data_IF_157334050550
#
_entry.id   IF_157334050550
#
_cell.length_a   1.000
_cell.length_b   1.000
_cell.length_c   1.000
_cell.angle_alpha   90.00
_cell.angle_beta   90.00
_cell.angle_gamma   90.00
#
_symmetry.space_group_name_H-M   'P 1'
#
loop_
_entity.id
_entity.type
_entity.pdbx_description
1 polymer ?
#
# COMPACT_ATOMS: atom_id res chain seq x y z
N UNK A 1 -21.43 -23.23 -4.46
CA UNK A 1 -21.13 -23.57 -5.57
C UNK A 1 -19.02 -23.99 -5.67
N UNK A 2 -18.84 -24.97 -5.89
CA UNK A 2 -17.46 -25.39 -6.28
C UNK A 2 -16.16 -24.10 -7.15
N UNK A 3 -15.51 -23.26 -6.61
CA UNK A 3 -15.07 -22.59 -7.74
C UNK A 3 -14.13 -23.20 -9.04
N UNK A 4 -14.15 -21.93 -10.22
CA UNK A 4 -13.89 -23.08 -11.25
C UNK A 4 -12.33 -23.42 -10.98
N UNK A 5 -11.65 -22.46 -10.32
CA UNK A 5 -9.84 -22.74 -10.03
C UNK A 5 -9.46 -23.41 -8.39
N UNK A 6 -8.83 -23.18 -7.99
CA UNK A 6 -8.39 -23.84 -7.06
C UNK A 6 -7.60 -22.01 -5.80
N UNK A 7 -7.52 -21.49 -7.04
CA UNK A 7 -6.52 -20.24 -6.49
C UNK A 7 -8.14 -19.04 -6.35
N UNK A 8 -8.94 -19.67 -6.47
CA UNK A 8 -9.80 -18.40 -6.25
C UNK A 8 -11.33 -19.14 -5.09
N UNK A 9 -10.83 -20.05 -4.70
CA UNK A 9 -11.54 -20.82 -3.16
C UNK A 9 -11.03 -20.26 -2.07
N UNK A 10 -12.06 -19.57 -1.77
CA UNK A 10 -12.22 -18.96 -0.45
C UNK A 10 -12.09 -19.34 0.89
N UNK A 11 -12.22 -20.80 0.93
CA UNK A 11 -11.95 -21.74 1.82
C UNK A 11 -10.26 -21.66 1.89
N UNK A 12 -9.50 -21.82 3.78
CA UNK A 12 -8.50 -20.91 3.80
C UNK A 12 -7.85 -19.71 4.20
N UNK A 13 -8.93 -18.71 3.43
CA UNK A 13 -8.27 -17.67 3.15
C UNK A 13 -8.88 -16.54 4.74
N UNK A 14 -8.59 -16.10 4.91
CA UNK A 14 -8.98 -14.87 6.09
C UNK A 14 -10.37 -14.15 5.73
N UNK A 15 -11.31 -13.90 6.38
CA UNK A 15 -12.79 -13.26 6.08
C UNK A 15 -12.40 -11.94 5.22
N UNK A 16 -11.61 -11.07 5.44
CA UNK A 16 -11.45 -10.24 4.66
C UNK A 16 -10.55 -10.20 3.44
N UNK A 17 -9.86 -11.42 3.31
CA UNK A 17 -8.89 -11.47 2.35
C UNK A 17 -9.43 -11.48 0.95
N UNK A 18 -9.39 -10.57 0.08
CA UNK A 18 -9.38 -9.78 -0.98
C UNK A 18 -8.81 -10.41 -2.44
N UNK A 19 -9.36 -10.76 -3.55
CA UNK A 19 -9.26 -11.56 -4.61
C UNK A 19 -8.43 -9.97 -5.70
N UNK A 20 -7.29 -9.91 -6.48
CA UNK A 20 -6.99 -9.09 -6.98
C UNK A 20 -5.97 -9.94 -8.19
N UNK A 21 -5.25 -8.83 -9.39
CA UNK A 21 -4.54 -9.53 -10.26
C UNK A 21 -3.41 -9.25 -9.68
N UNK A 22 -2.43 -10.64 -10.34
CA UNK A 22 -1.17 -10.50 -9.53
C UNK A 22 0.03 -9.44 -11.05
N UNK A 23 0.47 -8.37 -10.71
CA UNK A 23 1.14 -7.46 -11.55
C UNK A 23 2.46 -7.90 -11.87
N UNK A 24 2.94 -8.43 -13.21
CA UNK A 24 4.06 -8.49 -13.64
C UNK A 24 5.15 -6.89 -14.00
N UNK A 25 4.65 -6.25 -13.88
CA UNK A 25 5.56 -4.86 -14.40
C UNK A 25 4.83 -4.24 -15.07
N UNK A 26 5.63 -3.59 -15.60
CA UNK A 26 5.07 -2.53 -16.88
C UNK A 26 5.42 -3.14 -18.71
N UNK A 27 4.82 -3.16 -19.39
CA UNK A 27 4.96 -2.86 -20.97
C UNK A 27 6.05 -1.48 -20.93
N UNK A 28 7.26 -2.55 -21.45
CA UNK A 28 8.16 -0.82 -21.91
C UNK A 28 8.45 -0.83 -23.45
N UNK A 29 8.10 -1.31 -23.85
CA UNK A 29 8.05 -1.53 -25.34
C UNK A 29 6.53 -1.70 -26.05
N UNK A 30 6.33 -1.26 -27.37
CA UNK A 30 5.58 -2.13 -28.49
C UNK A 30 6.30 -3.44 -28.64
N UNK A 31 7.29 -4.10 -29.00
CA UNK A 31 7.84 -4.79 -28.87
C UNK A 31 7.33 -5.92 -27.96
N UNK A 32 7.37 -5.22 -26.45
CA UNK A 32 7.63 -6.11 -25.68
C UNK A 32 5.67 -6.56 -25.66
N UNK A 33 5.01 -5.53 -26.01
CA UNK A 33 3.42 -5.72 -25.72
C UNK A 33 3.48 -6.97 -26.97
N UNK A 34 3.80 -6.75 -28.20
CA UNK A 34 3.51 -7.78 -29.19
C UNK A 34 4.21 -9.24 -29.08
N UNK A 35 5.39 -9.63 -28.27
CA UNK A 35 5.78 -10.79 -27.54
C UNK A 35 5.09 -11.36 -26.73
N UNK A 36 3.92 -10.71 -25.86
CA UNK A 36 3.42 -10.84 -24.74
C UNK A 36 2.23 -11.56 -25.27
N UNK A 37 1.68 -12.99 -25.37
CA UNK A 37 1.22 -13.43 -25.88
C UNK A 37 -0.25 -13.54 -24.88
N UNK A 38 -0.78 -12.78 -24.20
CA UNK A 38 -1.92 -12.71 -23.25
C UNK A 38 -2.47 -11.28 -23.39
N UNK A 39 -3.92 -11.73 -24.07
CA UNK A 39 -4.74 -9.79 -23.87
C UNK A 39 -5.17 -9.63 -22.92
N UNK A 40 -4.55 -7.97 -22.17
CA UNK A 40 -5.48 -7.79 -21.46
C UNK A 40 -6.89 -7.47 -21.47
N UNK A 41 -7.66 -8.00 -20.30
CA UNK A 41 -9.09 -7.59 -20.12
C UNK A 41 -10.00 -7.25 -21.45
N UNK A 42 -10.17 -8.81 -22.16
CA UNK A 42 -11.26 -8.80 -23.31
C UNK A 42 -10.75 -8.11 -24.88
N UNK A 43 -9.95 -7.82 -24.75
CA UNK A 43 -8.81 -7.57 -26.01
C UNK A 43 -8.84 -8.39 -26.92
N UNK A 44 -8.76 -8.52 -27.77
CA UNK A 44 -8.16 -9.23 -29.15
C UNK A 44 -6.47 -9.21 -29.44
N UNK A 45 -5.68 -10.51 -29.24
CA UNK A 45 -4.48 -10.53 -29.09
C UNK A 45 -3.89 -10.36 -30.96
N UNK A 46 -2.86 -9.73 -31.14
CA UNK A 46 -2.61 -8.51 -30.30
C UNK A 46 -3.08 -7.39 -30.05
N UNK A 47 -2.76 -7.22 -28.39
CA UNK A 47 -3.62 -6.07 -27.89
C UNK A 47 -3.53 -4.69 -28.63
N UNK A 48 -4.11 -4.13 -29.23
CA UNK A 48 -4.17 -3.18 -29.83
C UNK A 48 -4.26 -1.52 -29.27
N UNK A 49 -5.20 -2.04 -28.00
CA UNK A 49 -5.42 -0.63 -26.87
C UNK A 49 -4.25 -0.82 -25.66
N UNK A 50 -3.62 -1.72 -25.30
CA UNK A 50 -2.39 -1.80 -24.75
C UNK A 50 -1.76 -0.93 -24.97
N UNK A 51 -0.83 0.21 -24.28
CA UNK A 51 0.29 0.91 -24.55
C UNK A 51 1.58 0.87 -23.62
N UNK A 52 2.33 0.74 -24.06
CA UNK A 52 3.90 0.71 -23.37
C UNK A 52 3.90 2.13 -21.96
N UNK A 53 4.14 1.37 -20.56
CA UNK A 53 4.24 2.29 -20.10
C UNK A 53 2.42 1.13 -18.93
N UNK A 54 1.74 0.22 -19.48
CA UNK A 54 0.78 -0.04 -18.72
C UNK A 54 0.59 -1.48 -17.88
N UNK A 55 0.46 -1.52 -17.37
CA UNK A 55 0.42 -2.50 -16.30
C UNK A 55 0.22 -4.15 -16.57
N UNK A 56 1.28 -4.73 -17.12
CA UNK A 56 0.90 -6.27 -17.15
C UNK A 56 0.97 -7.05 -16.23
N UNK A 57 -0.08 -7.79 -16.19
CA UNK A 57 -0.91 -8.97 -15.67
C UNK A 57 -0.40 -10.50 -15.97
N UNK A 58 -0.60 -11.13 -14.58
CA UNK A 58 -0.53 -12.47 -14.92
C UNK A 58 -1.71 -13.11 -14.89
N UNK A 59 -1.69 -13.74 -16.52
CA UNK A 59 -2.55 -15.11 -16.36
C UNK A 59 -2.15 -16.46 -15.86
N UNK A 60 -3.23 -16.46 -14.98
CA UNK A 60 -3.33 -17.59 -14.09
C UNK A 60 -3.65 -19.16 -14.71
N UNK A 61 -4.68 -19.02 -15.66
CA UNK A 61 -4.89 -20.25 -16.02
C UNK A 61 -4.72 -20.83 -17.60
N UNK A 62 -3.42 -19.75 -18.11
CA UNK A 62 -3.18 -20.19 -19.05
C UNK A 62 -3.43 -20.23 -20.13
N UNK A 63 -5.11 -19.25 -20.42
CA UNK A 63 -5.74 -19.25 -21.45
C UNK A 63 -5.62 -18.10 -22.34
N UNK A 64 -4.41 -17.10 -22.33
CA UNK A 64 -4.13 -16.34 -23.21
C UNK A 64 -4.76 -14.81 -23.26
N UNK A 65 -5.73 -14.75 -22.36
CA UNK A 65 -6.34 -13.60 -21.69
C UNK A 65 -6.31 -13.61 -20.13
N UNK A 66 -6.45 -12.12 -19.85
CA UNK A 66 -6.71 -11.16 -18.49
C UNK A 66 -8.23 -11.43 -18.15
N UNK A 67 -8.43 -12.21 -17.23
CA UNK A 67 -9.82 -11.74 -17.08
C UNK A 67 -10.30 -12.15 -15.30
N UNK A 68 -11.47 -12.35 -14.96
CA UNK A 68 -11.85 -12.88 -13.62
C UNK A 68 -11.02 -14.16 -13.46
N UNK A 69 -11.16 -14.97 -13.82
CA UNK A 69 -9.91 -16.65 -13.84
C UNK A 69 -8.74 -16.31 -13.08
N UNK A 70 -8.17 -14.79 -13.58
CA UNK A 70 -6.97 -14.48 -12.86
C UNK A 70 -6.59 -13.98 -12.14
N UNK A 71 -7.71 -13.97 -11.41
CA UNK A 71 -7.79 -13.13 -9.63
C UNK A 71 -7.03 -14.49 -8.69
N UNK A 72 -6.55 -14.41 -8.07
CA UNK A 72 -6.10 -15.02 -6.48
C UNK A 72 -6.16 -14.08 -5.51
N UNK A 73 -6.51 -14.82 -4.11
CA UNK A 73 -6.25 -14.20 -3.45
C UNK A 73 -4.90 -13.29 -2.52
N UNK A 74 -4.87 -11.98 -3.29
CA UNK A 74 -3.34 -11.21 -2.84
C UNK A 74 -3.26 -10.43 -1.39
N UNK A 75 -4.12 -10.61 -0.76
CA UNK A 75 -4.34 -10.09 0.82
C UNK A 75 -4.77 -10.66 1.65
N UNK A 76 -4.50 -10.60 2.77
CA UNK A 76 -5.24 -10.87 3.98
C UNK A 76 -6.11 -10.43 4.74
N UNK A 77 -6.36 -9.20 3.94
CA UNK A 77 -7.04 -8.18 4.65
C UNK A 77 -6.83 -7.06 5.12
N UNK A 78 -7.79 -5.84 5.18
CA UNK A 78 -7.27 -4.45 6.05
C UNK A 78 -7.04 -4.28 7.02
N UNK A 79 -7.61 -5.29 8.20
CA UNK A 79 -7.37 -5.34 9.73
C UNK A 79 -6.05 -6.34 9.75
N UNK A 80 -5.04 -5.44 10.54
CA UNK A 80 -3.83 -6.26 11.63
C UNK A 80 -4.29 -7.44 12.39
N UNK A 81 -3.30 -8.84 11.70
CA UNK A 81 -3.50 -9.74 12.81
C UNK A 81 -2.59 -9.34 13.87
N UNK A 82 -1.73 -8.44 14.22
CA UNK A 82 -0.70 -8.71 15.16
C UNK A 82 -0.75 -7.17 15.74
N UNK A 83 -1.15 -6.60 16.89
CA UNK A 83 -0.63 -5.54 17.60
C UNK A 83 0.42 -6.07 18.62
N UNK A 84 1.40 -5.05 18.70
CA UNK A 84 2.39 -5.29 19.63
C UNK A 84 2.90 -3.74 20.12
N UNK A 85 3.61 -3.94 21.61
CA UNK A 85 4.36 -2.72 22.05
C UNK A 85 4.89 -3.08 22.97
N UNK A 86 5.88 -2.41 22.96
CA UNK A 86 7.42 -2.81 24.13
C UNK A 86 7.77 -1.50 24.16
N UNK A 87 7.96 -1.10 25.45
CA UNK A 87 8.74 0.19 26.12
C UNK A 87 9.81 -0.18 27.24
N UNK A 88 10.00 1.12 27.85
CA UNK A 88 10.57 0.91 29.17
C UNK A 88 11.10 2.48 29.81
N UNK A 89 11.00 2.43 30.84
CA UNK A 89 11.53 3.72 31.89
C UNK A 89 12.87 3.45 32.74
N UNK A 90 13.53 4.30 32.95
CA UNK A 90 15.10 4.29 33.09
C UNK A 90 15.11 5.60 33.65
N UNK A 91 15.62 5.76 35.33
CA UNK A 91 15.98 6.77 36.83
C UNK A 91 17.29 6.19 36.78
N UNK A 92 17.98 7.81 36.11
CA UNK A 92 19.04 8.14 36.79
C UNK A 92 19.41 9.87 37.68
N UNK A 93 19.94 8.88 39.11
CA UNK A 93 19.25 10.59 39.97
C UNK A 93 18.00 11.20 40.27
N UNK A 94 18.22 12.36 39.57
CA UNK A 94 16.79 13.01 39.37
C UNK A 94 15.67 13.01 37.82
N UNK A 95 16.42 12.39 37.54
CA UNK A 95 16.42 11.95 35.96
C UNK A 95 15.37 11.02 36.24
N UNK A 96 14.34 10.67 35.23
CA UNK A 96 13.68 9.92 34.56
C UNK A 96 13.66 10.11 33.28
N UNK A 97 13.50 8.91 32.43
CA UNK A 97 13.08 8.85 31.05
C UNK A 97 12.50 7.76 30.50
N UNK A 98 11.01 7.91 30.43
CA UNK A 98 10.43 6.88 29.52
C UNK A 98 9.88 7.09 27.97
N UNK A 99 10.03 5.65 27.39
CA UNK A 99 9.64 5.39 26.28
C UNK A 99 8.25 4.20 25.88
N UNK A 100 7.63 4.24 25.13
CA UNK A 100 6.58 3.04 24.92
C UNK A 100 6.72 3.16 22.79
N UNK A 101 7.08 2.45 22.54
CA UNK A 101 6.82 2.00 20.80
C UNK A 101 5.33 1.24 21.04
N UNK A 102 4.73 1.54 19.92
CA UNK A 102 3.34 0.59 19.23
C UNK A 102 3.74 0.76 17.90
N UNK A 103 2.82 -0.75 17.53
CA UNK A 103 2.83 -0.79 16.13
C UNK A 103 1.85 -2.28 15.47
N UNK A 104 1.66 -2.24 14.41
CA UNK A 104 0.77 -3.18 14.17
C UNK A 104 1.55 -3.98 12.84
N UNK A 105 1.09 -5.55 12.48
CA UNK A 105 1.38 -6.10 11.49
C UNK A 105 0.20 -6.83 10.81
N UNK A 106 0.65 -7.69 10.14
CA UNK A 106 -0.03 -8.35 8.47
C UNK A 106 -1.35 -7.15 8.11
N UNK A 107 -1.93 -6.29 8.32
CA UNK A 107 -2.53 -5.54 7.79
C UNK A 107 -2.04 -5.15 5.92
N UNK A 108 -2.83 -5.17 5.15
CA UNK A 108 -2.84 -4.75 3.55
C UNK A 108 -3.69 -3.77 3.18
N UNK A 109 -3.34 -2.88 2.37
CA UNK A 109 -4.70 -2.09 1.40
C UNK A 109 -4.05 -1.79 0.02
N UNK A 110 -5.12 -1.65 -0.58
CA UNK A 110 -5.14 -1.37 -2.07
C UNK A 110 -5.84 -0.38 -2.19
N UNK A 111 -4.33 0.68 -2.71
CA UNK A 111 -4.52 2.14 -2.71
C UNK A 111 -5.66 2.41 -3.92
N UNK A 112 -7.17 3.01 -3.82
CA UNK A 112 -8.11 3.10 -4.98
C UNK A 112 -8.79 4.15 -4.83
N UNK A 113 -9.71 4.88 -5.66
CA UNK A 113 -10.36 6.29 -5.75
C UNK A 113 -10.08 7.21 -6.55
N UNK A 114 -10.42 8.48 -6.32
CA UNK A 114 -10.46 9.77 -7.10
C UNK A 114 -9.14 10.69 -6.36
N UNK A 115 -8.76 10.25 -5.20
CA UNK A 115 -7.84 10.39 -4.76
C UNK A 115 -6.74 10.15 -4.80
N UNK A 116 -6.64 8.93 -5.52
CA UNK A 116 -5.03 8.01 -5.65
C UNK A 116 -5.07 8.11 -7.34
N UNK A 117 -6.01 7.94 -7.87
CA UNK A 117 -6.05 7.14 -9.59
C UNK A 117 -6.46 9.24 -10.02
N UNK A 118 -5.80 9.50 -10.69
CA UNK A 118 -5.69 10.41 -11.55
C UNK A 118 -6.28 10.60 -12.79
N UNK A 119 -7.25 11.79 -13.30
CA UNK A 119 -7.64 11.54 -14.58
C UNK A 119 -8.90 10.34 -14.93
N UNK A 120 -9.17 9.86 -13.49
CA UNK A 120 -10.18 8.31 -13.96
C UNK A 120 -11.84 9.25 -13.97
N UNK A 121 -12.34 10.14 -13.58
CA UNK A 121 -13.36 10.63 -13.83
C UNK A 121 -14.11 10.79 -15.13
N UNK A 122 -15.15 10.72 -15.68
CA UNK A 122 -15.85 10.58 -16.89
C UNK A 122 -15.56 12.15 -17.93
N UNK A 123 -15.34 13.22 -16.45
CA UNK A 123 -14.57 14.42 -17.22
C UNK A 123 -13.51 14.88 -17.19
N UNK A 124 -12.73 13.29 -16.93
CA UNK A 124 -11.36 13.92 -17.04
C UNK A 124 -10.25 14.48 -15.50
N UNK A 125 -11.13 14.70 -14.63
CA UNK A 125 -10.67 15.46 -13.42
C UNK A 125 -10.59 14.40 -12.54
N UNK A 126 -9.94 14.83 -11.32
CA UNK A 126 -9.13 14.30 -10.27
C UNK A 126 -8.34 14.79 -9.37
N UNK A 127 -7.92 14.49 -8.22
CA UNK A 127 -6.90 15.48 -7.55
C UNK A 127 -5.27 14.97 -7.94
N UNK A 128 -4.33 15.80 -8.43
CA UNK A 128 -3.09 15.57 -7.96
C UNK A 128 -2.21 15.96 -7.51
N UNK A 129 -1.46 14.66 -6.96
CA UNK A 129 -0.48 14.91 -5.74
C UNK A 129 0.39 15.31 -6.25
N UNK A 130 1.64 15.74 -5.36
CA UNK A 130 2.87 16.05 -5.65
C UNK A 130 3.83 15.04 -6.22
N UNK A 131 3.46 13.85 -5.93
CA UNK A 131 4.12 12.45 -6.69
C UNK A 131 3.69 12.12 -7.54
N UNK A 132 2.94 12.66 -8.34
CA UNK A 132 2.62 12.51 -10.03
C UNK A 132 3.61 12.66 -10.88
N UNK A 133 4.97 13.15 -10.70
CA UNK A 133 6.07 13.23 -10.97
C UNK A 133 6.64 12.05 -11.19
N UNK A 134 6.50 11.19 -10.70
CA UNK A 134 6.79 9.91 -9.82
C UNK A 134 5.22 8.60 -10.83
N UNK A 135 6.04 8.82 -12.12
CA UNK A 135 5.22 7.99 -12.99
C UNK A 135 5.65 7.45 -14.56
N UNK A 136 5.86 6.36 -15.05
CA UNK A 136 6.31 6.09 -15.98
C UNK A 136 5.84 7.11 -17.33
N UNK A 137 7.16 7.44 -17.87
CA UNK A 137 7.26 8.45 -19.06
C UNK A 137 8.02 7.58 -20.65
N UNK A 138 7.42 8.11 -21.23
CA UNK A 138 8.18 7.82 -22.82
C UNK A 138 9.91 8.51 -22.87
N UNK A 139 9.91 9.46 -22.51
CA UNK A 139 11.62 9.44 -21.96
C UNK A 139 12.56 8.55 -21.33
N UNK A 140 11.87 7.86 -20.47
CA UNK A 140 12.51 7.13 -19.98
C UNK A 140 11.91 5.59 -19.67
N UNK A 141 11.55 4.64 -21.04
CA UNK A 141 10.91 3.70 -21.00
C UNK A 141 10.92 2.68 -20.01
N UNK A 142 12.27 2.28 -19.87
CA UNK A 142 13.30 1.45 -18.93
C UNK A 142 12.99 1.40 -17.67
N UNK A 143 12.45 2.84 -16.81
CA UNK A 143 12.66 3.04 -15.90
C UNK A 143 11.01 2.60 -15.27
N UNK A 144 10.71 1.52 -15.00
CA UNK A 144 9.89 0.67 -14.06
C UNK A 144 9.34 0.62 -13.16
N UNK A 145 10.53 1.34 -12.46
CA UNK A 145 10.17 1.43 -10.88
C UNK A 145 9.82 2.77 -10.71
N UNK A 146 8.16 2.78 -10.63
CA UNK A 146 7.57 3.88 -10.66
C UNK A 146 6.17 4.11 -9.50
N UNK A 147 5.54 4.87 -8.92
CA UNK A 147 4.46 4.88 -8.07
C UNK A 147 3.09 4.75 -9.61
N UNK A 148 3.14 5.47 -10.35
CA UNK A 148 2.30 5.47 -11.33
C UNK A 148 2.55 4.75 -13.23
N UNK A 149 2.04 4.15 -13.30
CA UNK A 149 1.62 3.68 -14.54
C UNK A 149 1.79 4.72 -15.60
N UNK A 150 1.59 4.85 -16.96
CA UNK A 150 1.43 5.56 -17.62
C UNK A 150 -0.07 6.54 -17.41
N UNK A 151 0.08 7.35 -17.64
CA UNK A 151 -1.28 8.20 -16.99
C UNK A 151 -1.91 8.66 -18.37
N UNK A 152 -3.48 8.44 -18.89
CA UNK A 152 -4.26 8.30 -19.72
C UNK A 152 -4.94 8.86 -18.94
N UNK A 153 -6.05 9.81 -20.34
CA UNK A 153 -6.74 10.81 -20.02
C UNK A 153 -8.71 9.85 -19.82
N UNK A 154 -9.18 10.36 -19.11
CA UNK A 154 -10.61 9.64 -19.18
C UNK A 154 -11.00 8.61 -18.37
N UNK A 155 -12.16 8.16 -17.84
CA UNK A 155 -12.44 7.12 -17.08
C UNK A 155 -12.87 5.63 -18.11
N UNK A 156 -12.77 6.62 -19.68
CA UNK A 156 -13.04 5.13 -20.67
C UNK A 156 -11.99 5.11 -21.71
N UNK A 157 -10.65 5.57 -21.40
CA UNK A 157 -9.53 5.05 -22.08
C UNK A 157 -8.64 3.72 -21.65
N UNK A 158 -8.80 2.88 -22.37
CA UNK A 158 -8.23 1.64 -22.08
C UNK A 158 -7.02 1.19 -21.40
N UNK A 159 -6.02 2.60 -21.63
CA UNK A 159 -4.84 2.59 -20.22
C UNK A 159 -5.39 2.33 -18.81
N UNK A 160 -6.64 3.80 -18.59
CA UNK A 160 -7.43 3.45 -17.08
C UNK A 160 -7.81 2.59 -16.91
N UNK A 161 -8.67 1.90 -17.58
CA UNK A 161 -9.28 0.63 -17.55
C UNK A 161 -8.42 -0.73 -16.93
N UNK A 162 -7.05 -0.42 -17.46
CA UNK A 162 -6.26 -1.99 -17.36
C UNK A 162 -5.70 -1.22 -16.09
N UNK A 163 -5.09 -0.07 -15.95
CA UNK A 163 -4.27 -0.18 -15.04
C UNK A 163 -4.40 0.38 -13.74
N UNK A 164 -6.20 0.42 -13.13
CA UNK A 164 -6.47 0.74 -11.79
C UNK A 164 -7.30 -0.33 -11.76
N UNK A 165 -6.76 -1.58 -11.91
CA UNK A 165 -7.82 -3.01 -11.69
C UNK A 165 -6.97 -3.11 -10.13
N UNK A 166 -8.16 -3.72 -9.46
CA UNK A 166 -7.58 -4.45 -7.87
C UNK A 166 -6.48 -5.05 -8.78
N UNK A 167 -5.12 -5.16 -8.11
CA UNK A 167 -3.69 -5.98 -8.33
C UNK A 167 -2.62 -5.54 -7.47
N UNK A 168 -1.60 -6.60 -7.22
CA UNK A 168 -0.45 -6.38 -6.11
C UNK A 168 -0.20 -5.15 -6.59
N UNK A 169 -0.17 -4.46 -8.04
CA UNK A 169 0.67 -3.14 -8.14
C UNK A 169 -0.18 -1.91 -6.74
N UNK A 170 -1.02 -1.84 -6.79
CA UNK A 170 -1.37 -1.04 -6.21
C UNK A 170 -1.96 -1.43 -4.15
N UNK A 171 -1.24 -2.70 -3.92
CA UNK A 171 -1.58 -3.37 -2.53
C UNK A 171 -0.25 -2.92 -1.79
N UNK A 172 -0.58 -1.85 -0.83
CA UNK A 172 0.80 -1.73 -0.01
C UNK A 172 0.28 -2.24 1.45
N UNK A 173 1.74 -2.53 2.14
CA UNK A 173 1.42 -3.11 3.70
C UNK A 173 1.31 -1.68 4.89
N UNK A 174 0.26 -1.95 5.36
CA UNK A 174 0.11 -0.98 6.37
C UNK A 174 0.57 -0.90 7.66
N UNK A 175 1.59 -1.98 7.61
CA UNK A 175 2.44 -2.40 8.97
C UNK A 175 3.11 -1.00 9.25
N UNK A 176 3.36 -0.87 10.36
CA UNK A 176 3.91 0.66 10.75
C UNK A 176 4.60 -0.02 12.24
N UNK A 177 5.45 0.80 12.74
CA UNK A 177 5.94 0.95 14.08
C UNK A 177 6.13 2.26 14.36
N UNK A 178 5.61 2.70 15.89
CA UNK A 178 5.69 4.62 16.12
C UNK A 178 6.04 4.47 17.48
N UNK A 179 6.72 6.00 17.53
CA UNK A 179 6.98 6.33 19.00
C UNK A 179 5.70 6.51 20.05
N UNK A 180 4.72 5.97 20.53
CA UNK A 180 3.56 6.17 21.07
C UNK A 180 3.52 7.45 22.18
N UNK A 181 4.88 7.28 22.89
CA UNK A 181 5.24 8.11 24.19
C UNK A 181 6.44 8.14 24.47
N UNK A 182 6.91 9.61 24.60
CA UNK A 182 8.02 9.26 24.90
C UNK A 182 8.01 10.60 26.22
N UNK A 183 8.75 10.24 27.31
CA UNK A 183 8.61 11.26 29.13
C UNK A 183 9.59 11.53 29.23
N UNK A 184 9.93 12.64 29.86
CA UNK A 184 11.21 13.02 30.20
C UNK A 184 10.98 13.60 31.39
N UNK A 185 11.10 13.32 32.48
CA UNK A 185 10.87 13.81 34.39
C UNK A 185 12.29 14.08 34.84
N UNK A 186 12.30 14.94 35.98
CA UNK A 186 13.05 16.04 36.78
C UNK A 186 12.05 15.50 38.14
N UNK A 187 12.53 14.58 39.26
CA UNK A 187 12.31 14.25 40.47
C UNK A 187 13.02 15.58 41.43
N UNK A 188 12.08 16.12 42.11
CA UNK A 188 12.92 17.00 42.77
C UNK A 188 13.73 16.40 43.94
N UNK A 189 15.17 17.17 44.15
CA UNK A 189 15.59 16.69 45.15
C UNK A 189 15.14 16.60 46.84
N UNK A 190 15.59 15.65 47.50
CA UNK A 190 14.69 15.74 48.95
C UNK A 190 14.89 16.83 49.96
N UNK A 191 16.19 17.17 49.22
CA UNK A 191 16.76 18.64 50.08
C UNK A 191 15.98 19.79 49.88
N UNK A 192 15.20 20.14 48.92
CA UNK A 192 14.29 20.74 48.31
C UNK A 192 12.93 20.98 49.38
N UNK A 193 12.97 19.44 49.48
CA UNK A 193 11.34 19.04 49.71
C UNK A 193 11.26 19.20 51.62
N UNK A 194 12.74 19.09 52.05
CA UNK A 194 12.49 18.43 53.35
C UNK A 194 12.24 19.59 54.41
N UNK A 195 11.77 21.20 54.40
CA UNK A 195 10.87 22.18 55.17
C UNK A 195 10.49 22.90 54.38
N UNK A 196 9.97 22.06 53.31
CA UNK A 196 8.51 22.65 52.76
C UNK A 196 6.73 21.87 52.91
N UNK A 197 6.16 22.95 52.36
CA UNK A 197 4.99 22.38 52.60
C UNK A 197 4.53 20.88 51.31
N UNK A 198 5.45 21.17 50.36
CA UNK A 198 5.26 19.75 49.57
C UNK A 198 6.63 18.84 50.17
N UNK A 199 5.70 17.48 50.03
CA UNK A 199 6.97 16.34 50.57
C UNK A 199 7.61 15.81 49.70
N UNK A 200 7.48 16.34 48.25
CA UNK A 200 8.06 15.79 46.59
C UNK A 200 7.28 16.21 45.90
N UNK A 201 7.99 16.18 44.65
CA UNK A 201 7.06 16.96 43.20
C UNK A 201 7.98 16.53 42.15
N UNK A 202 7.14 16.16 41.24
CA UNK A 202 8.11 16.16 39.58
C UNK A 202 7.57 17.16 38.68
N UNK A 203 8.47 17.46 37.79
CA UNK A 203 8.38 18.34 36.44
C UNK A 203 8.58 17.13 35.42
N UNK A 204 7.80 17.27 34.45
CA UNK A 204 7.68 16.06 33.30
C UNK A 204 7.41 17.13 31.81
N UNK A 205 8.38 16.49 31.11
CA UNK A 205 7.66 16.83 29.78
C UNK A 205 6.76 15.45 28.85
N UNK A 206 5.85 15.32 28.38
CA UNK A 206 5.12 14.36 27.78
C UNK A 206 5.15 14.44 25.95
N UNK A 207 5.34 13.95 25.21
CA UNK A 207 4.99 13.84 24.03
C UNK A 207 4.04 12.65 23.49
N UNK A 208 3.15 12.77 22.00
CA UNK A 208 2.33 11.11 21.86
C UNK A 208 2.85 11.67 20.57
#
# INVERSE_FOLDING_TARGET
AEPAYPWLDKRGHKVLASLGYTALGLFTSEEDIKNNNVCQFGETYPSELTKPGDIKYKDLNGDGKIDDYDKSYVNDGDVPSTYYGFGGDVRWKNFGLGILFQGTAGAHRFLSGSGINPFTSSSGGGTLYANITDRWSENDPENTNVFYPRLAWGAKDPSNQNNYQTSTWWLRDMSFLRLKQFTVSYYFPKAWTKNGILKGGRFYIMGE
#
